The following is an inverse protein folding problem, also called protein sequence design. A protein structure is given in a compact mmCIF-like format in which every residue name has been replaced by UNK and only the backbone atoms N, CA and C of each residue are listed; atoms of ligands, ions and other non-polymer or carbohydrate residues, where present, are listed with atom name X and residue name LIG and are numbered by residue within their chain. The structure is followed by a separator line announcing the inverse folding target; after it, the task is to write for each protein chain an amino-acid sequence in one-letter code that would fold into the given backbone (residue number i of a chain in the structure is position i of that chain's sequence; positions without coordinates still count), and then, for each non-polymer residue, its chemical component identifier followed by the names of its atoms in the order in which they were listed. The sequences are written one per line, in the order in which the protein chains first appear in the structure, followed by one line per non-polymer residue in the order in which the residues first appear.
data_IF_657967503960
#
_entry.id   IF_657967503960
#
_cell.length_a   1.000
_cell.length_b   1.000
_cell.length_c   1.000
_cell.angle_alpha   90.00
_cell.angle_beta   90.00
_cell.angle_gamma   90.00
#
_symmetry.space_group_name_H-M   'P 1'
#
loop_
_entity.id
_entity.type
_entity.pdbx_description
1 polymer ?
#
# COMPACT_ATOMS: atom_id res chain seq x y z
N UNK A 1 -7.64 -0.08 2.38
CA UNK A 1 -8.54 1.06 2.60
C UNK A 1 -7.98 2.95 2.73
N UNK A 2 -6.88 3.26 2.85
CA UNK A 2 -6.54 4.43 2.23
C UNK A 2 -7.04 4.84 1.32
N UNK A 3 -6.63 4.07 0.18
CA UNK A 3 -7.26 4.45 -1.09
C UNK A 3 -8.56 4.58 -1.44
N UNK A 4 -9.40 3.86 -0.55
CA UNK A 4 -10.84 4.06 -0.34
C UNK A 4 -11.36 5.25 0.29
N UNK A 5 -10.73 5.46 1.17
CA UNK A 5 -11.03 6.73 2.15
C UNK A 5 -10.94 8.12 1.18
N UNK A 6 -9.68 8.22 0.59
CA UNK A 6 -9.14 9.38 -0.06
C UNK A 6 -9.40 9.52 -1.43
N UNK A 7 -10.52 8.52 -2.13
CA UNK A 7 -10.42 8.46 -3.45
C UNK A 7 -8.85 8.25 -4.58
N UNK A 8 -7.96 7.89 -4.41
CA UNK A 8 -6.60 7.86 -4.45
C UNK A 8 -6.16 6.62 -4.54
N UNK A 9 -5.74 6.34 -5.90
CA UNK A 9 -4.52 5.51 -6.78
C UNK A 9 -3.29 4.86 -5.74
N UNK A 10 -2.99 4.05 -6.13
CA UNK A 10 -1.42 3.50 -5.35
C UNK A 10 -0.88 2.84 -6.61
N UNK A 11 0.57 3.13 -6.70
CA UNK A 11 1.47 2.48 -7.38
C UNK A 11 2.31 1.79 -6.55
N UNK A 12 2.14 0.29 -5.70
CA UNK A 12 3.00 -0.18 -5.06
C UNK A 12 4.43 -0.80 -6.07
N UNK A 13 5.41 -0.68 -5.36
CA UNK A 13 6.58 -1.30 -5.87
C UNK A 13 7.37 -2.63 -4.71
N UNK A 14 7.64 -3.68 -5.14
CA UNK A 14 8.20 -4.71 -4.13
C UNK A 14 9.53 -4.90 -5.25
N UNK A 15 10.61 -5.10 -4.68
CA UNK A 15 11.55 -5.30 -4.31
C UNK A 15 11.86 -6.88 -4.29
N UNK A 16 11.79 -7.85 -5.60
CA UNK A 16 12.22 -8.97 -4.82
C UNK A 16 13.62 -9.71 -4.58
N UNK A 17 14.89 -8.60 -4.64
CA UNK A 17 15.86 -8.98 -3.95
C UNK A 17 16.03 -8.44 -2.62
N UNK A 18 14.99 -7.52 -1.99
CA UNK A 18 15.05 -7.16 -0.97
C UNK A 18 14.69 -8.59 0.35
N UNK A 19 15.41 -8.39 1.20
CA UNK A 19 15.42 -9.97 2.13
C UNK A 19 13.96 -10.54 2.36
N UNK A 20 13.15 -10.11 1.96
CA UNK A 20 11.89 -11.02 1.90
C UNK A 20 11.48 -10.90 0.67
N UNK A 21 12.18 -11.92 -0.34
CA UNK A 21 12.00 -12.58 -1.33
C UNK A 21 10.93 -14.01 -0.78
N UNK A 22 9.46 -12.89 -0.05
CA UNK A 22 8.28 -13.90 -0.31
C UNK A 22 7.67 -14.25 -1.33
N UNK A 23 6.62 -15.08 -1.26
CA UNK A 23 5.62 -15.10 -2.49
C UNK A 23 5.13 -13.75 -2.61
N UNK A 24 4.87 -12.71 -3.43
CA UNK A 24 4.16 -12.12 -3.57
C UNK A 24 2.62 -11.88 -2.66
N UNK A 25 1.92 -13.05 -2.60
CA UNK A 25 0.46 -13.23 -2.13
C UNK A 25 0.98 -12.61 -0.08
N UNK A 26 2.40 -13.41 0.31
CA UNK A 26 2.48 -13.47 1.49
C UNK A 26 2.72 -11.72 1.89
N UNK A 27 3.33 -11.16 0.91
CA UNK A 27 4.33 -9.79 0.87
C UNK A 27 3.12 -8.85 0.90
N UNK A 28 1.78 -9.11 0.25
CA UNK A 28 0.80 -8.14 0.43
C UNK A 28 -0.63 -8.93 0.89
N UNK A 29 -0.54 -9.92 1.78
CA UNK A 29 -1.74 -10.39 2.49
C UNK A 29 -0.86 -11.22 4.08
N UNK A 30 -0.04 -10.98 3.99
CA UNK A 30 0.92 -11.77 5.34
C UNK A 30 0.28 -10.31 6.66
N UNK A 31 0.06 -11.16 7.40
CA UNK A 31 -0.33 -9.79 8.61
C UNK A 31 0.93 -9.92 9.54
N UNK A 32 1.36 -8.93 10.40
CA UNK A 32 2.45 -9.15 11.32
C UNK A 32 1.95 -7.14 11.97
N UNK A 33 2.28 -7.15 13.52
CA UNK A 33 2.15 -5.99 14.35
C UNK A 33 3.06 -5.34 14.31
N UNK A 34 2.87 -3.87 14.88
CA UNK A 34 4.12 -2.89 14.46
C UNK A 34 4.50 -2.62 13.37
N UNK A 35 3.92 -2.25 12.07
CA UNK A 35 4.16 -2.42 10.95
C UNK A 35 2.97 -1.42 10.12
N UNK A 36 3.68 -0.47 10.04
CA UNK A 36 2.94 1.22 9.35
C UNK A 36 2.71 1.73 7.90
N UNK A 37 1.82 1.93 7.43
CA UNK A 37 1.76 3.52 6.23
C UNK A 37 1.54 4.56 6.58
N UNK A 38 2.50 5.47 5.74
CA UNK A 38 2.26 6.96 5.89
C UNK A 38 2.56 7.02 4.27
N UNK A 39 1.52 7.76 4.15
CA UNK A 39 1.98 8.99 2.59
C UNK A 39 2.03 10.05 3.19
N UNK A 40 3.19 11.00 2.37
CA UNK A 40 3.81 11.79 2.39
C UNK A 40 4.09 12.20 1.25
N UNK A 41 4.35 14.20 0.73
CA UNK A 41 4.95 14.99 -0.21
C UNK A 41 6.09 13.89 -0.83
N UNK A 42 6.75 13.96 -1.78
CA UNK A 42 7.93 13.26 -2.57
C UNK A 42 9.05 14.14 -1.75
N UNK A 43 9.08 15.80 -1.48
CA UNK A 43 10.26 16.39 -0.42
C UNK A 43 10.38 15.63 0.95
N UNK A 44 9.34 15.01 1.62
CA UNK A 44 9.27 14.31 2.73
C UNK A 44 10.00 12.97 2.84
N UNK A 45 10.00 12.20 1.90
CA UNK A 45 10.64 11.10 1.88
C UNK A 45 12.15 11.51 2.50
N UNK A 46 12.99 11.68 1.57
CA UNK A 46 14.01 11.90 1.84
C UNK A 46 15.02 12.23 3.30
N UNK A 47 14.17 13.27 4.07
CA UNK A 47 14.26 13.31 5.36
C UNK A 47 13.68 12.68 6.50
N UNK A 48 12.88 11.34 6.04
CA UNK A 48 12.31 10.31 6.88
C UNK A 48 13.21 8.98 7.02
N UNK A 49 13.55 8.57 5.69
CA UNK A 49 14.75 7.56 5.62
C UNK A 49 15.60 8.09 6.59
N UNK A 50 16.75 9.30 6.21
CA UNK A 50 17.20 9.67 7.17
C UNK A 50 17.54 9.56 8.62
N UNK A 51 15.84 10.14 9.24
CA UNK A 51 15.65 10.36 10.26
C UNK A 51 16.01 8.40 11.20
N UNK A 52 14.91 7.76 10.24
CA UNK A 52 14.77 6.03 10.13
C UNK A 52 16.66 5.87 10.66
N UNK A 53 17.39 5.74 9.74
CA UNK A 53 18.86 5.18 9.23
C UNK A 53 19.61 5.53 11.19
N UNK A 54 19.11 6.59 11.63
CA UNK A 54 19.77 6.86 13.25
C UNK A 54 19.06 6.37 14.41
N UNK A 55 18.06 5.67 13.86
CA UNK A 55 17.09 5.26 15.14
C UNK A 55 16.40 3.52 15.24
N UNK A 56 17.25 2.95 14.44
CA UNK A 56 16.88 1.48 14.04
C UNK A 56 15.72 0.91 13.81
N UNK A 57 14.74 2.08 13.71
CA UNK A 57 13.76 1.32 13.11
C UNK A 57 13.90 1.15 11.31
N UNK A 58 13.13 0.08 11.02
CA UNK A 58 13.31 -0.18 9.39
C UNK A 58 11.97 0.88 8.84
N UNK A 59 12.59 1.22 8.29
CA UNK A 59 11.77 2.37 6.84
C UNK A 59 12.08 1.89 5.50
N UNK A 60 11.26 1.86 4.67
CA UNK A 60 11.11 1.55 2.97
C UNK A 60 9.87 2.54 2.47
N UNK A 61 10.44 2.92 1.34
CA UNK A 61 9.56 3.36 0.67
C UNK A 61 8.93 2.36 -0.51
N UNK A 62 7.73 2.17 -0.75
CA UNK A 62 6.75 0.87 -1.35
C UNK A 62 6.48 1.53 -2.28
N UNK A 63 5.90 2.70 -2.88
CA UNK A 63 5.20 2.83 -4.08
C UNK A 63 5.11 4.78 -3.68
N UNK A 64 4.15 5.33 -4.74
CA UNK A 64 3.80 6.20 -5.04
C UNK A 64 2.08 6.31 -5.43
N UNK A 65 1.43 7.52 -4.23
CA UNK A 65 -0.13 7.60 -4.17
C UNK A 65 -0.28 8.34 -5.51
N UNK A 66 -1.16 7.96 -6.21
CA UNK A 66 -1.84 9.09 -7.17
C UNK A 66 -2.82 8.64 -8.17
N UNK A 67 -3.78 8.68 -9.11
CA UNK A 67 -4.59 8.53 -10.14
C UNK A 67 -5.68 7.80 -9.38
N UNK A 68 -6.64 6.83 -9.98
CA UNK A 68 -7.43 6.10 -9.40
C UNK A 68 -7.54 4.55 -9.49
N UNK A 69 -6.24 3.57 -9.87
CA UNK A 69 -6.29 2.55 -9.95
C UNK A 69 -5.23 2.09 -8.45
N UNK A 70 -5.16 0.67 -8.08
CA UNK A 70 -4.34 0.21 -7.58
C UNK A 70 -3.43 -0.57 -8.17
N UNK A 71 -1.98 -0.84 -8.52
CA UNK A 71 -1.28 -1.46 -8.86
C UNK A 71 -0.04 -2.03 -8.40
N UNK A 72 0.79 -3.06 -8.73
CA UNK A 72 1.31 -4.19 -8.06
C UNK A 72 2.63 -4.19 -8.92
N UNK A 73 3.79 -3.91 -8.93
CA UNK A 73 5.03 -3.87 -10.51
C UNK A 73 4.20 -2.93 -11.47
N UNK A 74 3.51 -1.80 -11.46
CA UNK A 74 2.78 -1.74 -12.50
C UNK A 74 1.76 -3.01 -13.33
N UNK A 75 1.66 -4.05 -12.75
CA UNK A 75 0.57 -5.41 -13.43
C UNK A 75 -0.47 -4.99 -12.29
N UNK A 76 -1.13 -5.24 -13.17
CA UNK A 76 -2.96 -5.59 -12.66
C UNK A 76 -2.98 -4.13 -12.47
N UNK A 77 -4.29 -3.96 -12.32
CA UNK A 77 -4.79 -2.26 -12.66
C UNK A 77 -6.44 -2.56 -11.96
N UNK A 78 -6.71 -2.33 -10.56
CA UNK A 78 -7.83 -2.42 -9.90
C UNK A 78 -8.11 -0.76 -9.59
N UNK A 79 -9.56 -0.75 -10.14
CA UNK A 79 -10.34 0.50 -9.90
C UNK A 79 -10.44 0.53 -8.40
N UNK A 80 -10.33 1.91 -7.87
CA UNK A 80 -10.32 2.29 -6.74
C UNK A 80 -12.11 2.35 -6.19
N UNK A 81 -13.17 2.77 -7.30
CA UNK A 81 -14.20 2.82 -6.92
C UNK A 81 -14.59 1.46 -6.85
N UNK A 82 -14.61 0.77 -7.57
CA UNK A 82 -14.97 -0.99 -7.83
C UNK A 82 -14.53 -1.18 -6.45
N UNK A 83 -12.91 -1.53 -5.88
CA UNK A 83 -13.24 -1.86 -4.49
C UNK A 83 -13.98 -1.17 -3.66
N UNK A 84 -14.32 0.05 -3.71
CA UNK A 84 -14.96 0.40 -2.76
C UNK A 84 -16.46 0.21 -2.50
N UNK A 85 -17.35 -0.26 -3.70
CA UNK A 85 -18.48 -0.57 -3.84
C UNK A 85 -18.33 -2.29 -3.33
N UNK A 86 -17.21 -2.80 -4.00
CA UNK A 86 -17.19 -4.24 -3.23
C UNK A 86 -17.05 -4.48 -2.05
N UNK A 87 -15.97 -3.26 -1.05
CA UNK A 87 -16.19 -3.34 0.45
C UNK A 87 -16.97 -2.84 1.15
N UNK A 88 -17.53 -1.44 0.58
CA UNK A 88 -19.26 -1.38 1.67
C UNK A 88 -20.10 -1.91 1.19
N UNK A 89 -20.57 -2.89 0.34
CA UNK A 89 -21.78 -3.66 -0.35
C UNK A 89 -21.95 -5.35 0.09
N UNK A 90 -20.79 -5.30 0.67
CA UNK A 90 -20.83 -7.12 0.76
C UNK A 90 -21.49 -7.45 1.90
N UNK A 91 -21.53 -6.83 3.23
CA UNK A 91 -22.93 -6.94 3.79
C UNK A 91 -24.50 -6.78 3.91
N UNK A 92 -24.29 -5.80 3.25
CA UNK A 92 -25.89 -5.43 2.56
C UNK A 92 -26.19 -6.45 1.64
N UNK A 93 -25.46 -6.52 0.33
CA UNK A 93 -26.05 -7.93 -0.25
C UNK A 93 -25.85 -9.13 0.15
N UNK A 94 -25.32 -9.23 1.29
CA UNK A 94 -25.47 -11.03 1.51
C UNK A 94 -26.64 -11.32 2.53
N UNK A 95 -27.17 -10.09 3.45
CA UNK A 95 -28.52 -9.75 3.95
C UNK A 95 -29.74 -9.82 3.13
N UNK A 96 -29.95 -9.34 1.77
CA UNK A 96 -30.92 -9.14 0.95
C UNK A 96 -31.56 -10.71 0.12
#
# INVERSE_FOLDING_TARGET
EMALASDIGVMVTTDPSQAYAEPLHAWLFGEDQGRYLIAVPEGGVDPILRAAAGTGVPVRRIGTTGGAVITVNGQGAVSVAELKALHENWLPVYMA
#
